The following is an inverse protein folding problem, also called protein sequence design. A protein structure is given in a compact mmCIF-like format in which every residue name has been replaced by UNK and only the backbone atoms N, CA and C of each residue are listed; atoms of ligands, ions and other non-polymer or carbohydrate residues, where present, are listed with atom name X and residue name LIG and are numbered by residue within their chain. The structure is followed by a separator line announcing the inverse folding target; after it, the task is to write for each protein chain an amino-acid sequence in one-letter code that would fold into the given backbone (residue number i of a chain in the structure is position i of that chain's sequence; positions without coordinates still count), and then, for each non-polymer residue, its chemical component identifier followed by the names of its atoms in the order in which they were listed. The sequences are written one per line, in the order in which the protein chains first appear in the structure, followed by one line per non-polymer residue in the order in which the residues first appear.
data_IF_980411178922
#
_entry.id   IF_980411178922
#
_cell.length_a   1.000
_cell.length_b   1.000
_cell.length_c   1.000
_cell.angle_alpha   90.00
_cell.angle_beta   90.00
_cell.angle_gamma   90.00
#
_symmetry.space_group_name_H-M   'P 1'
#
loop_
_entity.id
_entity.type
_entity.pdbx_description
1 polymer ?
#
# COMPACT_ATOMS: atom_id res chain seq x y z
N UNK A 1 -13.65 -10.73 20.03
CA UNK A 1 -14.47 -9.47 19.88
C UNK A 1 -14.15 -8.30 19.68
N UNK A 2 -12.71 -7.95 20.14
CA UNK A 2 -12.42 -6.67 19.64
C UNK A 2 -12.08 -6.35 17.90
N UNK A 3 -11.99 -7.34 17.31
CA UNK A 3 -11.53 -6.94 15.56
C UNK A 3 -12.26 -6.36 15.05
N UNK A 4 -13.79 -6.40 15.61
CA UNK A 4 -14.60 -5.71 14.93
C UNK A 4 -14.64 -4.58 15.15
N UNK A 5 -14.84 -3.99 16.03
CA UNK A 5 -14.44 -2.64 16.49
C UNK A 5 -13.54 -1.88 15.46
N UNK A 6 -12.31 -2.41 15.82
CA UNK A 6 -11.51 -2.04 14.43
C UNK A 6 -11.74 -1.70 13.32
N UNK A 7 -12.29 -2.67 12.96
CA UNK A 7 -12.69 -2.10 11.24
C UNK A 7 -14.44 -1.12 11.76
N UNK A 8 -14.53 -0.98 12.81
CA UNK A 8 -15.65 0.24 12.30
C UNK A 8 -14.82 1.25 12.79
N UNK A 9 -13.95 1.44 13.22
CA UNK A 9 -12.99 2.60 13.67
C UNK A 9 -12.36 2.95 12.39
N UNK A 10 -11.75 1.81 11.58
CA UNK A 10 -10.99 2.08 10.35
C UNK A 10 -12.01 2.74 9.56
N UNK A 11 -13.49 1.83 9.12
CA UNK A 11 -14.24 2.45 8.07
C UNK A 11 -14.59 4.04 8.50
N UNK A 12 -15.28 4.09 10.09
CA UNK A 12 -14.83 5.92 10.24
C UNK A 12 -13.69 6.68 9.74
N UNK A 13 -13.12 6.17 9.84
CA UNK A 13 -11.74 6.59 9.36
C UNK A 13 -11.50 6.76 8.11
N UNK A 14 -11.56 6.01 7.59
CA UNK A 14 -12.10 5.89 5.75
C UNK A 14 -12.63 6.95 5.40
N UNK A 15 -13.97 6.87 5.68
CA UNK A 15 -15.22 7.77 5.42
C UNK A 15 -14.62 9.29 5.99
N UNK A 16 -13.99 9.65 6.90
CA UNK A 16 -13.59 11.12 7.37
C UNK A 16 -12.25 11.40 6.51
N UNK A 17 -12.23 10.83 5.70
CA UNK A 17 -10.49 10.96 4.50
C UNK A 17 -9.13 10.56 4.84
N UNK A 18 -9.82 9.63 6.06
CA UNK A 18 -7.74 9.26 6.22
C UNK A 18 -7.14 8.29 5.96
N UNK A 19 -6.15 8.42 5.33
CA UNK A 19 -5.32 7.74 4.59
C UNK A 19 -4.71 6.54 5.09
N UNK A 20 -4.36 6.43 6.56
CA UNK A 20 -4.41 5.56 7.46
C UNK A 20 -5.19 4.20 7.49
N UNK A 21 -7.08 5.33 8.07
CA UNK A 21 -8.25 4.00 7.90
C UNK A 21 -8.07 3.59 6.69
N UNK A 22 -7.98 4.02 5.38
CA UNK A 22 -8.46 3.79 4.08
C UNK A 22 -7.22 2.45 4.33
N UNK A 23 -5.94 2.60 4.19
CA UNK A 23 -5.18 1.66 4.74
C UNK A 23 -5.04 0.03 5.24
N UNK A 24 -5.67 0.85 6.93
CA UNK A 24 -5.67 -0.30 7.82
C UNK A 24 -7.55 -0.80 7.19
N UNK A 25 -8.37 -0.42 6.72
CA UNK A 25 -9.50 -0.54 6.07
C UNK A 25 -9.24 -1.65 4.83
N UNK A 26 -8.64 -1.43 4.07
CA UNK A 26 -8.29 -2.66 2.61
C UNK A 26 -7.19 -3.74 3.62
N UNK A 27 -6.72 -3.50 4.20
CA UNK A 27 -6.09 -5.00 5.24
C UNK A 27 -7.34 -5.68 5.71
N UNK A 28 -8.11 -5.74 5.94
CA UNK A 28 -9.10 -5.96 6.90
C UNK A 28 -9.96 -6.87 5.77
N UNK A 29 -10.21 -5.85 4.75
CA UNK A 29 -10.95 -6.46 3.39
C UNK A 29 -9.87 -7.91 2.72
N UNK A 30 -8.72 -7.48 2.41
CA UNK A 30 -7.87 -8.46 2.20
C UNK A 30 -7.60 -9.64 2.65
N UNK A 31 -7.72 -9.75 4.10
CA UNK A 31 -7.45 -10.81 4.71
C UNK A 31 -8.82 -11.85 5.36
N UNK A 32 -9.64 -10.50 4.73
CA UNK A 32 -10.80 -10.99 5.78
C UNK A 32 -11.17 -11.16 6.95
N UNK A 33 -10.06 -10.09 7.95
CA UNK A 33 -10.54 -10.20 9.58
C UNK A 33 -11.30 -9.34 9.84
N UNK A 34 -11.60 -9.09 11.28
CA UNK A 34 -12.78 -8.33 11.35
C UNK A 34 -13.91 -8.66 11.62
N UNK A 35 -14.63 -9.68 11.38
CA UNK A 35 -15.71 -9.64 10.96
C UNK A 35 -15.83 -9.61 9.52
N UNK A 36 -15.18 -8.81 8.72
CA UNK A 36 -15.51 -8.91 7.52
C UNK A 36 -15.10 -9.77 6.54
N UNK A 37 -15.99 -10.13 5.62
CA UNK A 37 -15.31 -11.10 4.28
C UNK A 37 -14.12 -10.70 3.72
N UNK A 38 -13.18 -11.65 3.18
CA UNK A 38 -12.27 -11.73 2.49
C UNK A 38 -13.08 -11.07 0.97
N UNK A 39 -12.31 -9.92 0.68
CA UNK A 39 -12.71 -9.47 -0.62
C UNK A 39 -11.56 -8.55 -1.20
N UNK A 40 -11.20 -8.93 -1.99
CA UNK A 40 -9.92 -8.70 -2.49
C UNK A 40 -10.02 -7.57 -3.60
N UNK A 41 -10.98 -7.40 -3.95
CA UNK A 41 -11.51 -6.65 -5.22
C UNK A 41 -11.66 -5.02 -3.93
N UNK A 42 -12.38 -4.74 -3.23
CA UNK A 42 -12.06 -3.90 -2.42
C UNK A 42 -11.27 -3.66 -1.85
N UNK A 43 -10.24 -4.24 -1.08
CA UNK A 43 -8.91 -3.75 -0.35
C UNK A 43 -8.06 -3.37 -1.88
N UNK A 44 -7.89 -3.72 -2.97
CA UNK A 44 -6.89 -3.44 -3.95
C UNK A 44 -7.72 -1.60 -4.55
N UNK A 45 -9.14 -1.19 -4.08
CA UNK A 45 -9.45 0.09 -4.44
C UNK A 45 -9.24 0.73 -3.09
N UNK A 46 -9.43 0.64 -2.20
CA UNK A 46 -8.60 0.79 -0.77
C UNK A 46 -7.19 1.38 -1.19
N UNK A 47 -6.77 0.55 -1.10
CA UNK A 47 -5.27 0.60 -1.24
C UNK A 47 -4.58 1.64 -2.15
N UNK A 48 -5.70 1.16 -3.48
CA UNK A 48 -5.12 2.45 -4.62
C UNK A 48 -5.59 3.76 -4.12
N UNK A 49 -6.91 4.00 -3.55
CA UNK A 49 -7.30 5.40 -3.48
C UNK A 49 -6.20 5.97 -1.99
N UNK A 50 -5.72 4.91 -1.45
CA UNK A 50 -4.61 5.72 -0.42
C UNK A 50 -3.22 6.06 -0.59
N UNK A 51 -3.13 5.12 -1.29
CA UNK A 51 -1.76 5.48 -2.03
C UNK A 51 -1.57 6.62 -3.09
N UNK A 52 -2.90 6.55 -3.55
CA UNK A 52 -3.21 7.89 -4.49
C UNK A 52 -3.10 9.61 -3.61
N UNK A 53 -3.64 9.28 -2.11
CA UNK A 53 -3.82 10.16 -1.31
C UNK A 53 -2.24 10.26 -1.15
N UNK A 54 -1.02 9.75 -1.02
CA UNK A 54 0.19 9.85 -0.32
C UNK A 54 0.18 8.79 0.11
N UNK A 55 -0.30 7.54 0.40
CA UNK A 55 -0.07 7.35 1.77
C UNK A 55 1.13 5.76 1.50
N UNK A 56 2.37 6.25 1.76
CA UNK A 56 3.56 5.51 1.90
C UNK A 56 3.47 3.88 2.17
N UNK A 57 2.75 3.87 3.50
CA UNK A 57 2.10 2.02 3.66
C UNK A 57 1.54 1.58 2.91
N UNK A 58 0.33 2.55 2.30
CA UNK A 58 -0.45 1.74 1.11
C UNK A 58 0.60 1.83 -0.31
N UNK A 59 1.17 2.38 -0.83
CA UNK A 59 2.18 2.92 -1.68
C UNK A 59 2.94 0.76 -2.26
N UNK A 60 3.57 0.88 -0.52
CA UNK A 60 4.17 -0.11 -0.24
C UNK A 60 3.85 -1.66 -0.61
N UNK A 61 2.50 -1.58 0.66
CA UNK A 61 1.74 -2.85 0.27
C UNK A 61 0.96 -2.99 -1.08
N UNK A 62 0.63 -2.32 -1.51
CA UNK A 62 -0.32 -2.24 -2.93
C UNK A 62 1.09 -2.84 -4.10
N UNK A 63 2.04 -1.97 -4.00
CA UNK A 63 3.03 -2.09 -4.64
C UNK A 63 3.05 -3.65 -4.64
N UNK A 64 3.59 -4.31 -3.22
CA UNK A 64 3.91 -5.53 -3.48
C UNK A 64 2.97 -6.76 -4.01
N UNK A 65 1.86 -6.35 -3.60
CA UNK A 65 0.20 -7.11 -3.94
C UNK A 65 0.38 -7.18 -5.71
N UNK A 66 0.88 -6.01 -6.18
CA UNK A 66 1.27 -6.28 -7.70
C UNK A 66 2.18 -6.61 -8.56
N UNK A 67 3.36 -6.99 -7.61
CA UNK A 67 4.33 -7.45 -7.91
C UNK A 67 4.12 -8.70 -7.82
N UNK A 68 3.37 -9.93 -7.14
CA UNK A 68 3.49 -10.75 -6.12
C UNK A 68 2.07 -11.45 -7.31
N UNK A 69 0.92 -10.60 -6.94
CA UNK A 69 -0.32 -11.40 -7.67
C UNK A 69 -1.11 -11.93 -6.40
N UNK A 70 -1.26 -11.44 -5.37
CA UNK A 70 -1.89 -11.98 -4.02
C UNK A 70 -2.96 -11.81 -3.53
N UNK A 71 -3.88 -12.51 -3.29
CA UNK A 71 -4.80 -12.49 -3.62
C UNK A 71 -6.21 -12.60 -4.94
N UNK A 72 -4.46 -13.32 -6.02
CA UNK A 72 -5.71 -13.58 -7.45
C UNK A 72 -5.35 -12.22 -8.48
N UNK A 73 -5.41 -11.20 -7.61
CA UNK A 73 -4.54 -9.90 -8.15
C UNK A 73 -3.95 -10.04 -9.77
N UNK A 74 -4.32 -9.78 -10.57
CA UNK A 74 -3.14 -9.53 -11.61
C UNK A 74 -2.37 -8.99 -11.47
N UNK A 75 -1.25 -9.49 -11.95
CA UNK A 75 0.33 -8.94 -11.65
C UNK A 75 0.65 -7.83 -12.79
N UNK A 76 1.30 -6.37 -11.81
CA UNK A 76 1.66 -5.29 -12.89
C UNK A 76 2.58 -4.81 -12.15
N UNK A 77 4.20 -5.31 -12.94
CA UNK A 77 5.08 -4.66 -12.32
C UNK A 77 5.68 -3.22 -12.49
N UNK A 78 4.69 -2.53 -13.96
CA UNK A 78 4.51 -1.62 -14.42
C UNK A 78 4.24 -0.57 -12.98
N UNK A 79 2.88 -0.69 -12.94
CA UNK A 79 2.15 -0.24 -11.78
C UNK A 79 3.09 -0.19 -10.41
N UNK A 80 3.62 -1.30 -10.15
CA UNK A 80 4.28 -1.41 -8.70
C UNK A 80 5.23 -0.91 -8.79
N UNK A 81 6.22 -0.69 -9.84
CA UNK A 81 7.67 0.42 -9.66
C UNK A 81 7.40 1.90 -9.47
N UNK A 82 5.90 2.26 -9.77
CA UNK A 82 5.75 3.56 -9.57
C UNK A 82 5.05 3.75 -8.23
N UNK A 83 4.55 2.97 -8.01
CA UNK A 83 4.35 2.88 -6.24
C UNK A 83 5.25 2.97 -5.49
N UNK A 84 6.65 1.82 -5.71
CA UNK A 84 7.17 1.78 -4.97
C UNK A 84 8.58 3.03 -5.01
N UNK A 85 8.29 3.41 -6.33
CA UNK A 85 9.07 5.07 -6.26
C UNK A 85 8.59 6.21 -5.15
N UNK A 86 7.26 6.26 -5.79
CA UNK A 86 6.28 7.18 -5.36
C UNK A 86 6.69 6.91 -2.86
N UNK A 87 6.58 6.06 -3.07
CA UNK A 87 7.00 5.18 -1.59
C UNK A 87 8.20 6.18 -1.38
N UNK A 88 9.56 5.43 -2.42
CA UNK A 88 10.81 6.12 -1.68
C UNK A 88 10.78 7.24 -1.71
N UNK A 89 10.29 8.45 -2.68
CA UNK A 89 10.11 9.49 -2.47
C UNK A 89 9.23 10.30 -1.71
N UNK A 90 8.71 9.84 -1.07
CA UNK A 90 7.74 10.61 0.74
C UNK A 90 8.60 9.46 1.56
N UNK A 91 9.31 8.63 1.83
CA UNK A 91 10.04 8.14 3.02
C UNK A 91 11.16 8.68 3.75
N UNK A 92 11.50 8.76 4.41
CA UNK A 92 12.84 8.92 4.98
C UNK A 92 13.97 8.15 4.61
N UNK A 93 14.97 8.38 4.33
CA UNK A 93 16.15 7.42 3.59
C UNK A 93 16.49 6.26 4.60
N UNK A 94 16.58 6.46 6.22
CA UNK A 94 17.54 5.93 6.87
C UNK A 94 15.88 4.97 7.91
N UNK A 95 15.01 4.94 7.36
CA UNK A 95 13.32 4.34 7.87
C UNK A 95 13.86 2.49 6.57
N UNK A 96 12.98 1.67 7.90
CA UNK A 96 12.81 0.77 6.88
C UNK A 96 12.09 0.50 6.01
N UNK A 97 10.95 1.47 6.12
CA UNK A 97 10.12 1.21 4.80
C UNK A 97 10.58 2.44 3.76
N UNK A 98 11.80 2.66 3.66
CA UNK A 98 12.38 3.14 2.19
C UNK A 98 13.20 2.19 2.10
N UNK A 99 14.35 1.21 2.80
CA UNK A 99 14.80 -0.08 2.54
C UNK A 99 13.69 -1.14 1.88
N UNK A 100 12.44 -1.21 2.45
CA UNK A 100 11.44 -2.14 1.78
C UNK A 100 11.16 -1.62 0.09
N UNK A 101 10.61 -0.70 0.35
CA UNK A 101 10.40 0.22 -1.18
C UNK A 101 11.79 0.02 -2.17
N UNK A 102 12.98 0.43 -2.23
CA UNK A 102 14.25 0.24 -2.74
C UNK A 102 14.06 -1.55 -3.35
N UNK A 103 14.08 -2.24 -2.05
CA UNK A 103 14.17 -3.79 -2.38
C UNK A 103 13.30 -4.08 -3.26
N UNK A 104 12.09 -3.65 -3.30
CA UNK A 104 10.93 -3.72 -4.19
C UNK A 104 11.22 -3.11 -5.64
N UNK A 105 12.20 -2.38 -5.69
CA UNK A 105 12.64 -1.66 -7.12
C UNK A 105 13.37 -3.00 -7.50
N UNK A 106 14.81 -3.14 -6.82
CA UNK A 106 15.46 -3.90 -6.97
C UNK A 106 14.94 -5.24 -7.28
N UNK A 107 13.96 -5.73 -6.63
CA UNK A 107 13.39 -7.51 -7.09
C UNK A 107 12.63 -6.99 -8.41
N UNK A 108 12.06 -6.09 -9.37
CA UNK A 108 11.43 -6.03 -10.14
C UNK A 108 12.56 -5.26 -11.42
N UNK A 109 13.62 -5.31 -10.98
CA UNK A 109 14.63 -4.84 -11.85
C UNK A 109 14.78 -3.27 -12.23
N UNK A 110 13.83 -2.61 -11.83
CA UNK A 110 13.77 -1.17 -11.71
C UNK A 110 15.18 -0.19 -11.00
N UNK A 111 15.61 0.65 -11.95
CA UNK A 111 16.09 1.64 -11.57
C UNK A 111 15.77 2.24 -10.29
N UNK A 112 16.89 2.09 -8.99
CA UNK A 112 16.01 2.70 -7.98
C UNK A 112 16.10 4.14 -7.66
N UNK A 113 17.37 4.95 -8.73
CA UNK A 113 17.30 6.40 -8.32
C UNK A 113 18.07 6.42 -7.43
N UNK A 114 18.93 7.81 -7.29
CA UNK A 114 18.97 8.14 -6.45
C UNK A 114 18.22 9.01 -5.26
N UNK A 115 18.32 9.31 -3.76
CA UNK A 115 17.27 9.75 -3.26
C UNK A 115 16.93 11.14 -3.51
N UNK A 116 17.79 11.79 -4.15
CA UNK A 116 17.14 13.13 -4.62
C UNK A 116 16.93 13.39 -6.31
N UNK A 117 16.78 12.22 -6.85
CA UNK A 117 15.86 12.17 -7.88
C UNK A 117 14.50 11.45 -7.18
N UNK A 118 14.54 10.86 -6.60
CA UNK A 118 13.80 10.27 -5.53
C UNK A 118 12.13 11.22 -5.25
N UNK A 119 13.08 12.34 -4.89
CA UNK A 119 12.33 13.58 -4.29
C UNK A 119 11.63 14.09 -4.73
N UNK A 120 11.98 14.26 -6.71
CA UNK A 120 11.41 15.19 -7.05
C UNK A 120 10.04 14.77 -8.02
N UNK A 121 9.43 13.34 -7.74
CA UNK A 121 8.62 13.34 -8.00
C UNK A 121 7.21 13.51 -7.01
#
# INVERSE_FOLDING_TARGET
EDSTLAVRYYSRSADGGSRAGLNNLARQYFFGSGGLPEDVAVAVRLYSLAADQGEDASMSEFGQILETGDGGVARDAARAVELYRLACATLPVVSSSYKDCVEGLSRLGADEGSPEELARL
#
